data_IF_014885652622
#
_entry.id   IF_014885652622
#
_cell.length_a   1.000
_cell.length_b   1.000
_cell.length_c   1.000
_cell.angle_alpha   90.00
_cell.angle_beta   90.00
_cell.angle_gamma   90.00
#
_symmetry.space_group_name_H-M   'P 1'
#
loop_
_entity.id
_entity.type
_entity.pdbx_description
1 polymer ?
#
# COMPACT_ATOMS: atom_id res chain seq x y z
N UNK A 1 12.70 4.18 23.04
CA UNK A 1 12.78 2.79 22.35
C UNK A 1 11.99 3.84 21.69
N UNK A 2 11.89 3.59 20.26
CA UNK A 2 11.12 3.99 19.54
C UNK A 2 10.30 2.93 19.33
N UNK A 3 8.92 3.53 19.25
CA UNK A 3 7.61 2.70 19.05
C UNK A 3 7.51 2.61 17.96
N UNK A 4 6.59 1.70 17.57
CA UNK A 4 6.76 0.65 16.33
C UNK A 4 5.44 1.18 15.27
N UNK A 5 5.10 1.23 14.10
CA UNK A 5 4.16 1.67 13.21
C UNK A 5 3.19 1.34 14.18
N UNK A 6 3.04 0.34 14.50
CA UNK A 6 1.26 -0.68 14.78
C UNK A 6 1.31 0.14 16.04
N UNK A 7 1.90 0.91 16.83
CA UNK A 7 1.58 1.42 18.25
C UNK A 7 1.21 3.23 17.75
N UNK A 8 1.59 3.37 16.65
CA UNK A 8 1.39 4.95 16.75
C UNK A 8 0.52 5.63 15.57
N UNK A 9 -0.06 4.19 14.53
CA UNK A 9 -0.86 4.37 13.79
C UNK A 9 -2.20 4.56 14.28
N UNK A 10 -3.43 5.59 13.93
CA UNK A 10 -4.43 5.33 14.03
C UNK A 10 -5.47 4.75 13.08
N UNK A 11 -5.30 5.09 11.90
CA UNK A 11 -6.51 4.04 10.82
C UNK A 11 -4.66 4.28 9.64
N UNK A 12 -5.02 3.06 8.81
CA UNK A 12 -4.74 2.86 7.44
C UNK A 12 -5.73 3.02 6.69
N UNK A 13 -5.38 4.33 5.36
CA UNK A 13 -6.38 4.25 4.39
C UNK A 13 -5.69 3.69 2.98
N UNK A 14 -6.61 3.08 1.97
CA UNK A 14 -5.87 2.33 1.28
C UNK A 14 -6.62 2.53 -0.50
N UNK A 15 -5.86 2.41 -1.28
CA UNK A 15 -6.28 3.06 -2.44
C UNK A 15 -5.86 1.76 -3.64
N UNK A 16 -7.50 1.18 -4.25
CA UNK A 16 -7.87 0.47 -4.75
C UNK A 16 -7.34 0.69 -6.01
N UNK A 17 -6.73 -0.39 -7.21
CA UNK A 17 -7.06 0.09 -8.27
C UNK A 17 -6.10 0.99 -8.60
N UNK A 18 -5.26 1.91 -8.20
CA UNK A 18 -4.00 3.00 -8.77
C UNK A 18 -3.19 2.60 -9.85
N UNK A 19 -2.99 1.08 -10.20
CA UNK A 19 -2.17 1.29 -11.20
C UNK A 19 -2.81 0.45 -12.68
N UNK A 20 -2.50 1.45 -14.09
CA UNK A 20 -2.65 0.97 -14.96
C UNK A 20 -2.82 -1.02 -15.33
N UNK A 21 -2.10 -1.50 -15.02
CA UNK A 21 -1.96 -2.88 -15.51
C UNK A 21 -2.86 -3.80 -14.65
N UNK A 22 -2.59 -3.47 -13.45
CA UNK A 22 -3.44 -3.86 -12.10
C UNK A 22 -4.62 -3.59 -13.04
N UNK A 23 -5.32 -2.62 -13.20
CA UNK A 23 -7.29 -2.53 -12.92
C UNK A 23 -7.58 -3.35 -14.18
N UNK A 24 -6.36 -3.42 -15.33
CA UNK A 24 -6.97 -4.65 -16.32
C UNK A 24 -6.65 -5.37 -15.79
N UNK A 25 -6.04 -6.40 -15.39
CA UNK A 25 -5.27 -7.62 -14.58
C UNK A 25 -6.93 -8.04 -14.42
N UNK A 26 -7.23 -7.34 -13.57
CA UNK A 26 -8.71 -7.52 -12.74
C UNK A 26 -10.11 -7.23 -13.51
N UNK A 27 -10.21 -6.96 -14.70
CA UNK A 27 -10.95 -6.45 -15.64
C UNK A 27 -11.91 -4.91 -15.05
N UNK A 28 -11.07 -4.96 -14.43
CA UNK A 28 -12.00 -3.13 -13.91
C UNK A 28 -11.68 -1.83 -14.43
N UNK A 29 -12.90 -1.07 -14.99
CA UNK A 29 -12.68 0.07 -14.95
C UNK A 29 -12.09 0.94 -14.72
N UNK A 30 -11.30 1.72 -15.43
CA UNK A 30 -10.52 2.84 -14.79
C UNK A 30 -11.32 3.80 -14.29
N UNK A 31 -11.32 4.18 -13.23
CA UNK A 31 -12.51 5.34 -12.42
C UNK A 31 -11.64 6.47 -12.44
N UNK A 32 -11.93 7.79 -12.77
CA UNK A 32 -12.25 9.18 -12.69
C UNK A 32 -11.21 9.40 -11.18
N UNK A 33 -11.99 9.15 -10.28
CA UNK A 33 -11.40 9.06 -8.98
C UNK A 33 -11.41 7.52 -7.99
N UNK A 34 -10.42 7.77 -7.20
CA UNK A 34 -9.23 6.95 -6.12
C UNK A 34 -10.44 6.10 -5.94
N UNK A 35 -10.58 4.71 -5.66
CA UNK A 35 -11.16 3.75 -4.80
C UNK A 35 -10.97 4.17 -3.33
N UNK A 36 -11.12 4.47 -2.10
CA UNK A 36 -10.58 4.44 -1.04
C UNK A 36 -11.64 3.60 -0.22
N UNK A 37 -10.49 2.70 0.74
CA UNK A 37 -11.17 1.72 1.47
C UNK A 37 -9.84 2.04 3.34
N UNK A 38 -10.46 1.24 4.33
CA UNK A 38 -9.63 1.15 5.42
C UNK A 38 -8.99 0.10 5.22
N UNK A 39 -8.24 -0.30 6.89
CA UNK A 39 -7.73 -0.92 7.74
C UNK A 39 -7.29 -0.88 8.32
N UNK A 40 -8.00 -1.37 10.28
CA UNK A 40 -7.73 -1.03 11.24
C UNK A 40 -6.50 -1.03 11.54
N UNK A 41 -5.63 -0.51 12.30
CA UNK A 41 -4.62 -0.55 13.10
C UNK A 41 -3.95 -2.06 13.73
N UNK A 42 -5.34 -2.59 14.05
CA UNK A 42 -4.68 -4.16 14.58
C UNK A 42 -4.20 -5.23 13.41
N UNK A 43 -4.78 -4.67 12.32
CA UNK A 43 -4.24 -5.37 10.97
C UNK A 43 -2.59 -5.39 10.94
N UNK A 44 -2.19 -4.35 11.56
CA UNK A 44 -0.59 -4.03 10.93
C UNK A 44 0.18 -5.32 11.92
N UNK A 45 1.22 -5.75 11.11
CA UNK A 45 2.08 -6.51 11.84
C UNK A 45 3.71 -6.13 11.73
N UNK A 46 4.71 -6.10 12.10
CA UNK A 46 5.92 -5.68 11.33
C UNK A 46 7.04 -6.53 10.98
N UNK A 47 7.98 -6.47 10.95
CA UNK A 47 8.81 -7.61 10.14
C UNK A 47 9.43 -7.91 10.98
N UNK A 48 9.01 -9.35 11.26
CA UNK A 48 9.55 -10.56 12.00
C UNK A 48 8.40 -11.43 12.67
N UNK A 49 7.28 -10.50 12.58
CA UNK A 49 5.89 -10.88 12.83
C UNK A 49 5.52 -11.96 11.39
N UNK A 50 3.70 -12.77 11.45
CA UNK A 50 3.95 -13.53 10.97
C UNK A 50 2.60 -13.04 10.16
N UNK A 51 1.94 -13.68 8.36
CA UNK A 51 0.84 -13.22 8.18
C UNK A 51 0.24 -14.38 8.85
N UNK A 52 -1.16 -14.31 9.08
CA UNK A 52 -2.04 -15.37 9.45
C UNK A 52 -3.05 -15.80 8.37
N UNK A 53 -3.29 -16.57 7.26
CA UNK A 53 -4.15 -16.98 6.58
C UNK A 53 -5.34 -17.44 7.95
N UNK A 54 -6.43 -16.57 7.33
CA UNK A 54 -7.67 -17.21 8.57
C UNK A 54 -8.33 -18.22 7.82
N UNK A 55 -9.39 -19.30 9.31
CA UNK A 55 -9.79 -20.34 9.25
C UNK A 55 -10.26 -20.52 8.26
N UNK A 56 -10.58 -21.42 7.42
CA UNK A 56 -11.10 -21.56 5.94
C UNK A 56 -11.35 -20.76 4.90
N UNK A 57 -10.46 -19.61 5.12
CA UNK A 57 -10.30 -18.69 3.51
C UNK A 57 -8.86 -19.66 3.02
N UNK A 58 -9.58 -20.05 1.46
CA UNK A 58 -8.74 -20.94 0.45
C UNK A 58 -7.88 -19.71 -0.64
N UNK A 59 -7.75 -18.17 -0.17
CA UNK A 59 -7.69 -17.35 -1.55
C UNK A 59 -7.11 -16.19 -0.87
N UNK A 60 -5.56 -16.35 -0.21
CA UNK A 60 -5.03 -15.07 0.55
C UNK A 60 -4.06 -14.30 -0.57
N UNK A 61 -4.36 -13.36 -0.94
CA UNK A 61 -3.02 -12.38 -1.87
C UNK A 61 -2.52 -11.59 -1.59
N UNK A 62 -0.99 -11.57 -2.44
CA UNK A 62 -0.76 -10.51 -1.37
C UNK A 62 -0.36 -9.42 -2.67
N UNK A 63 -0.81 -8.43 -2.25
CA UNK A 63 -0.20 -6.87 -2.62
C UNK A 63 0.56 -5.98 -2.48
N UNK A 64 1.92 -6.36 -2.79
CA UNK A 64 2.80 -5.36 -2.66
C UNK A 64 2.60 -3.75 -3.01
N UNK A 65 2.74 -2.95 -2.02
CA UNK A 65 2.41 -1.33 -1.88
C UNK A 65 3.50 -0.14 -0.74
N UNK A 66 3.40 0.93 -1.67
CA UNK A 66 4.24 1.66 -1.37
C UNK A 66 3.48 2.47 -0.68
N UNK A 67 3.91 2.61 0.95
CA UNK A 67 2.74 3.32 2.12
C UNK A 67 3.91 4.54 2.34
N UNK A 68 2.75 6.17 2.75
CA UNK A 68 3.32 7.05 3.46
C UNK A 68 2.93 6.68 4.81
N UNK A 69 3.62 7.34 6.00
CA UNK A 69 3.21 7.79 7.11
C UNK A 69 3.10 9.26 7.30
N UNK A 70 2.44 9.96 7.69
CA UNK A 70 1.61 10.80 8.31
C UNK A 70 2.46 11.58 9.52
N UNK A 71 3.57 12.28 9.48
CA UNK A 71 3.48 13.47 10.35
C UNK A 71 3.37 14.54 11.22
N UNK A 72 2.80 15.25 10.19
CA UNK A 72 2.06 16.43 10.58
C UNK A 72 0.15 15.58 10.14
N UNK A 73 -0.77 16.77 11.19
CA UNK A 73 -2.12 17.20 10.67
C UNK A 73 -2.15 17.79 9.17
N UNK A 74 -2.90 16.83 8.29
CA UNK A 74 -3.44 17.03 7.18
C UNK A 74 -4.94 17.28 6.81
N UNK A 75 -5.50 18.15 6.57
CA UNK A 75 -6.91 18.28 6.18
C UNK A 75 -7.31 19.38 4.85
N UNK A 76 -7.38 19.17 4.14
CA UNK A 76 -8.11 19.79 2.75
C UNK A 76 -6.37 20.46 1.87
N UNK A 77 -5.59 19.79 1.90
CA UNK A 77 -4.22 20.22 1.65
C UNK A 77 -4.19 20.06 0.22
N UNK A 78 -3.56 21.06 -0.71
CA UNK A 78 -3.17 21.06 -1.87
C UNK A 78 -2.17 19.70 -2.50
N UNK A 79 -1.90 19.35 -3.70
CA UNK A 79 -1.06 18.58 -3.92
C UNK A 79 0.50 18.53 -3.58
N UNK A 80 0.61 19.96 -3.76
CA UNK A 80 2.39 20.73 -3.47
C UNK A 80 2.49 21.05 -2.00
N UNK A 81 1.80 20.96 -0.82
CA UNK A 81 1.81 21.99 0.31
C UNK A 81 2.26 21.07 1.38
N UNK A 82 2.21 19.84 1.70
CA UNK A 82 2.35 18.97 2.42
C UNK A 82 3.66 18.34 2.04
N UNK A 83 4.92 18.11 1.77
CA UNK A 83 5.96 17.01 1.96
C UNK A 83 6.33 17.36 3.29
N UNK A 84 6.88 18.52 3.82
CA UNK A 84 7.31 18.00 5.46
C UNK A 84 6.10 17.87 6.44
N UNK A 85 5.34 17.08 6.03
CA UNK A 85 3.93 16.60 6.92
C UNK A 85 4.25 15.13 7.17
N UNK A 86 4.84 14.47 5.68
CA UNK A 86 5.07 13.23 5.82
C UNK A 86 6.11 12.76 6.53
N UNK A 87 6.22 11.48 7.67
CA UNK A 87 7.30 11.32 8.77
C UNK A 87 7.78 10.55 7.79
N UNK A 88 7.76 9.65 7.21
CA UNK A 88 8.23 8.82 6.06
C UNK A 88 7.31 7.85 4.95
N UNK A 89 8.31 6.87 4.21
CA UNK A 89 7.67 5.82 3.70
C UNK A 89 7.98 4.72 4.34
N UNK A 90 6.73 3.63 3.74
CA UNK A 90 7.26 1.82 4.08
C UNK A 90 7.06 1.34 2.51
N UNK A 91 7.57 -0.01 2.87
CA UNK A 91 6.82 -0.75 1.50
C UNK A 91 6.16 -1.86 2.62
N UNK A 92 4.73 -1.80 2.11
CA UNK A 92 3.56 -2.75 2.89
C UNK A 92 2.68 -3.79 2.12
N UNK A 93 2.55 -4.47 2.42
CA UNK A 93 1.55 -5.62 1.70
C UNK A 93 0.09 -5.42 2.13
N UNK A 94 -0.59 -5.60 1.41
CA UNK A 94 -2.49 -5.16 1.34
C UNK A 94 -2.92 -6.81 1.06
N UNK A 95 -2.49 -7.75 2.12
CA UNK A 95 -3.29 -9.14 2.58
C UNK A 95 -4.78 -8.92 1.67
N UNK A 96 -5.08 -9.69 1.24
CA UNK A 96 -6.49 -9.33 0.32
C UNK A 96 -7.06 -10.82 0.31
N UNK A 97 -8.37 -11.24 1.06
CA UNK A 97 -8.81 -12.69 1.19
C UNK A 97 -9.77 -12.19 -0.47
N UNK A 98 -9.44 -12.69 -1.45
CA UNK A 98 -9.62 -12.42 -2.91
C UNK A 98 -11.25 -13.46 -3.38
N UNK A 99 -11.26 -13.96 -2.79
CA UNK A 99 -12.85 -15.11 -2.84
C UNK A 99 -13.97 -14.02 -2.57
N UNK A 100 -13.57 -13.48 -1.22
CA UNK A 100 -14.48 -13.13 -0.30
C UNK A 100 -14.64 -11.74 -0.78
N UNK A 101 -13.70 -10.82 -1.09
CA UNK A 101 -13.34 -9.36 -2.09
C UNK A 101 -14.48 -9.73 -3.29
N UNK A 102 -14.33 -10.82 -3.81
CA UNK A 102 -14.78 -10.76 -5.71
C UNK A 102 -16.49 -11.14 -5.07
N UNK A 103 -16.95 -12.23 -3.95
CA UNK A 103 -18.35 -11.82 -3.22
C UNK A 103 -18.66 -10.62 -2.58
N UNK A 104 -18.37 -9.83 -2.18
CA UNK A 104 -18.79 -8.60 -1.62
C UNK A 104 -18.87 -7.86 -2.90
N UNK A 105 -17.91 -7.54 -3.92
CA UNK A 105 -18.47 -6.54 -4.82
C UNK A 105 -19.37 -7.34 -5.37
N UNK A 106 -19.59 -8.19 -5.92
CA UNK A 106 -20.87 -8.55 -6.79
C UNK A 106 -22.04 -8.66 -6.14
N UNK A 107 -21.96 -8.57 -4.57
CA UNK A 107 -23.24 -7.91 -3.82
C UNK A 107 -23.42 -6.06 -3.68
N UNK A 108 -22.41 -5.44 -3.76
CA UNK A 108 -22.07 -4.41 -3.86
C UNK A 108 -21.87 -3.99 -2.46
N UNK A 109 -21.03 -4.70 -1.66
CA UNK A 109 -21.35 -4.71 0.06
C UNK A 109 -19.48 -4.23 0.49
N UNK A 110 -19.55 -3.80 1.50
CA UNK A 110 -18.34 -3.48 1.86
C UNK A 110 -16.96 -4.05 1.63
N UNK A 111 -15.80 -3.61 1.37
CA UNK A 111 -14.83 -4.63 1.54
C UNK A 111 -13.90 -4.78 2.87
N UNK A 112 -14.56 -4.51 4.12
CA UNK A 112 -14.33 -4.80 5.33
C UNK A 112 -13.64 -6.35 5.71
N UNK A 113 -14.81 -7.10 5.12
CA UNK A 113 -14.02 -8.14 5.74
C UNK A 113 -13.20 -9.21 4.75
N UNK A 114 -12.92 -8.42 3.60
CA UNK A 114 -11.66 -9.09 2.76
C UNK A 114 -10.55 -8.53 3.01
N UNK A 115 -10.30 -7.13 3.54
CA UNK A 115 -9.04 -6.44 3.28
C UNK A 115 -8.54 -6.40 5.08
N UNK A 116 -9.62 -6.56 5.85
CA UNK A 116 -9.51 -6.03 7.36
C UNK A 116 -9.09 -7.16 8.22
N UNK A 117 -9.00 -8.54 7.91
CA UNK A 117 -8.45 -9.72 8.72
C UNK A 117 -7.38 -9.35 9.29
N UNK A 118 -7.52 -9.82 10.76
CA UNK A 118 -5.36 -9.70 11.56
C UNK A 118 -4.55 -10.09 10.65
N UNK A 119 -3.77 -9.28 10.81
CA UNK A 119 -2.55 -9.57 9.97
C UNK A 119 -2.87 -8.85 8.75
N UNK A 120 -3.60 -8.87 8.22
CA UNK A 120 -4.09 -8.01 7.04
C UNK A 120 -3.23 -6.79 6.40
N UNK A 121 -2.21 -6.17 7.08
CA UNK A 121 -0.92 -5.22 6.93
C UNK A 121 -0.33 -5.48 7.39
N UNK A 122 0.79 -6.05 6.42
CA UNK A 122 2.07 -6.05 6.78
C UNK A 122 3.05 -4.53 6.33
N UNK A 123 3.99 -4.34 7.52
CA UNK A 123 4.11 -2.88 7.13
C UNK A 123 5.77 -3.21 7.42
N UNK A 124 6.89 -2.91 6.66
CA UNK A 124 8.39 -2.68 6.93
C UNK A 124 8.72 -1.78 7.42
N UNK A 125 9.69 -1.23 7.90
CA UNK A 125 10.64 -0.10 8.86
C UNK A 125 9.96 1.27 8.28
N UNK A 126 9.75 1.87 9.23
CA UNK A 126 9.54 3.22 8.66
C UNK A 126 11.47 4.01 8.33
N UNK A 127 11.16 4.36 6.66
CA UNK A 127 12.45 4.85 6.28
C UNK A 127 12.33 6.36 6.08
N UNK A 128 13.17 7.17 5.83
CA UNK A 128 13.44 8.74 6.00
C UNK A 128 12.61 8.99 4.49
N UNK A 129 12.08 9.82 3.84
CA UNK A 129 11.69 9.79 2.80
C UNK A 129 13.00 10.53 1.67
N UNK A 130 13.91 11.12 2.41
CA UNK A 130 15.41 11.35 1.82
C UNK A 130 15.99 10.52 0.90
N UNK A 131 16.09 8.92 1.17
CA UNK A 131 15.82 7.53 0.44
C UNK A 131 15.55 7.56 -0.57
N UNK A 132 14.31 8.18 -0.84
CA UNK A 132 13.67 8.50 -2.23
C UNK A 132 14.12 9.63 -2.85
N UNK A 133 13.89 9.45 -4.18
CA UNK A 133 14.30 10.53 -4.98
C UNK A 133 13.83 11.72 -5.06
N UNK A 134 14.45 12.89 -5.15
CA UNK A 134 13.65 14.07 -4.97
C UNK A 134 12.76 14.35 -5.94
N UNK A 135 11.93 14.67 -5.92
CA UNK A 135 10.11 15.25 -6.95
C UNK A 135 9.35 14.24 -6.91
N UNK A 136 8.87 13.14 -6.30
CA UNK A 136 8.25 12.45 -6.11
C UNK A 136 6.90 12.75 -5.69
N UNK A 137 6.59 13.91 -4.70
CA UNK A 137 5.58 14.75 -4.34
C UNK A 137 5.25 16.11 -5.66
N UNK A 138 6.07 15.85 -6.65
CA UNK A 138 5.73 17.23 -7.41
C UNK A 138 5.07 16.34 -8.72
N UNK A 139 3.77 16.19 -9.02
CA UNK A 139 2.61 15.75 -9.74
C UNK A 139 2.40 16.59 -10.94
N UNK A 140 2.84 15.99 -12.20
CA UNK A 140 3.30 16.80 -13.54
C UNK A 140 4.28 17.59 -13.79
N UNK A 141 5.13 17.38 -12.56
CA UNK A 141 6.57 18.00 -13.00
C UNK A 141 7.28 17.50 -13.82
N UNK A 142 8.35 17.80 -15.03
CA UNK A 142 9.24 17.34 -15.37
C UNK A 142 9.87 16.05 -14.29
N UNK A 143 10.35 16.58 -13.28
CA UNK A 143 11.08 15.84 -12.26
C UNK A 143 10.16 14.47 -11.80
N UNK A 144 8.73 14.75 -11.62
CA UNK A 144 8.46 13.47 -10.81
C UNK A 144 8.40 12.60 -12.25
N UNK A 145 8.14 12.92 -13.56
CA UNK A 145 8.72 11.67 -14.71
C UNK A 145 9.81 11.36 -14.91
N UNK A 146 10.63 12.00 -14.57
CA UNK A 146 11.98 12.03 -14.52
C UNK A 146 12.58 10.43 -13.40
N UNK A 147 12.06 10.70 -12.25
CA UNK A 147 12.05 9.78 -11.00
C UNK A 147 11.30 8.75 -10.86
N UNK A 148 10.05 8.90 -11.20
CA UNK A 148 9.11 7.65 -11.00
C UNK A 148 9.64 6.31 -11.21
N UNK A 149 10.27 6.57 -12.38
CA UNK A 149 10.30 4.91 -13.49
C UNK A 149 11.42 4.41 -12.40
N UNK A 150 11.70 5.12 -11.65
CA UNK A 150 13.74 4.21 -10.40
C UNK A 150 13.16 4.27 -9.44
N UNK A 151 11.86 4.38 -8.64
CA UNK A 151 11.22 3.94 -7.98
C UNK A 151 10.50 2.46 -7.65
N UNK A 152 11.27 1.41 -8.10
CA UNK A 152 10.70 0.42 -8.86
C UNK A 152 10.33 -0.77 -7.43
N UNK A 153 8.90 -1.03 -7.06
CA UNK A 153 8.56 -1.92 -6.24
C UNK A 153 8.72 -3.11 -7.11
N UNK A 154 9.02 -4.05 -5.82
CA UNK A 154 8.89 -5.79 -6.37
C UNK A 154 8.29 -6.41 -5.08
N UNK A 155 8.23 -7.63 -5.52
CA UNK A 155 7.77 -8.77 -4.71
C UNK A 155 8.47 -10.00 -5.41
N UNK A 156 8.52 -11.11 -4.36
CA UNK A 156 8.58 -12.68 -4.48
C UNK A 156 8.08 -13.26 -4.11
N UNK A 157 7.59 -14.75 -4.28
CA UNK A 157 6.89 -15.64 -3.51
C UNK A 157 8.27 -16.94 -3.57
N UNK A 158 8.45 -16.87 -2.27
CA UNK A 158 9.46 -18.34 -2.17
C UNK A 158 11.13 -18.05 -3.60
N UNK A 159 11.63 -16.64 -3.43
CA UNK A 159 12.08 -16.25 -4.73
C UNK A 159 12.00 -16.35 -6.07
N UNK A 160 10.41 -16.41 -6.19
CA UNK A 160 9.69 -16.37 -7.75
C UNK A 160 8.95 -14.98 -7.97
N UNK A 161 9.71 -14.57 -8.62
CA UNK A 161 9.21 -12.58 -8.87
C UNK A 161 7.93 -13.00 -9.08
N UNK A 162 6.96 -12.10 -8.12
CA UNK A 162 5.08 -12.53 -8.49
C UNK A 162 4.86 -10.92 -9.25
N UNK A 163 5.61 -9.34 -8.39
CA UNK A 163 5.14 -8.41 -8.85
C UNK A 163 6.44 -7.10 -9.20
N UNK A 164 6.41 -6.33 -10.31
CA UNK A 164 7.54 -5.32 -10.33
C UNK A 164 6.75 -4.35 -11.22
N UNK A 165 6.85 -3.03 -10.52
CA UNK A 165 6.22 -1.59 -11.47
C UNK A 165 7.06 -0.79 -10.63
N UNK A 166 7.21 0.35 -11.76
CA UNK A 166 7.67 1.56 -10.99
C UNK A 166 6.13 2.57 -10.82
N UNK A 167 6.29 3.49 -10.09
CA UNK A 167 5.30 4.30 -9.23
C UNK A 167 4.87 5.07 -10.46
N UNK A 168 5.84 5.20 -12.04
CA UNK A 168 5.20 5.86 -12.74
C UNK A 168 3.48 5.19 -13.41
N UNK A 169 3.98 3.56 -13.26
CA UNK A 169 2.47 3.06 -13.71
C UNK A 169 1.43 3.79 -12.52
N UNK A 170 1.84 4.33 -11.54
CA UNK A 170 0.00 4.82 -10.83
C UNK A 170 -0.54 5.92 -11.74
N UNK A 171 -2.30 5.76 -11.49
CA UNK A 171 -2.97 6.40 -12.08
C UNK A 171 -2.97 7.55 -11.28
N UNK A 172 -3.07 7.63 -9.95
CA UNK A 172 -3.13 8.54 -9.36
C UNK A 172 -1.65 8.67 -9.19
N UNK A 173 -1.05 10.23 -8.96
CA UNK A 173 0.71 10.25 -8.02
C UNK A 173 0.00 10.10 -6.21
N UNK A 174 1.39 9.69 -5.73
CA UNK A 174 1.21 9.55 -4.04
C UNK A 174 1.05 11.32 -4.00
N UNK A 175 0.94 12.88 -4.35
CA UNK A 175 0.95 13.56 -4.44
C UNK A 175 -0.65 13.93 -4.02
N UNK A 176 -1.55 13.52 -5.18
CA UNK A 176 -2.73 13.63 -5.69
C UNK A 176 -3.49 12.98 -4.55
N UNK A 177 -3.34 11.68 -4.26
CA UNK A 177 -3.92 10.54 -3.30
C UNK A 177 -4.27 11.32 -1.81
N UNK A 178 -2.75 12.03 -1.25
CA UNK A 178 -2.51 12.35 0.21
C UNK A 178 -3.39 13.92 0.06
N UNK A 179 -3.48 14.80 -1.15
CA UNK A 179 -4.32 16.02 -1.40
C UNK A 179 -6.33 15.34 -1.04
N UNK A 180 -6.60 14.20 -2.02
CA UNK A 180 -7.90 13.41 -2.32
C UNK A 180 -8.21 13.19 -0.96
N UNK A 181 -7.93 12.00 -0.39
CA UNK A 181 -7.69 11.33 0.96
C UNK A 181 -7.92 12.82 1.59
N UNK A 182 -7.25 13.80 1.93
CA UNK A 182 -6.94 14.62 3.16
C UNK A 182 -8.43 15.26 2.78
N UNK A 183 -8.89 15.58 1.76
CA UNK A 183 -10.00 16.62 1.80
C UNK A 183 -11.49 15.75 2.12
N UNK A 184 -11.59 14.61 1.93
CA UNK A 184 -12.57 13.63 2.57
C UNK A 184 -12.62 13.17 4.43
N UNK A 185 -10.98 13.17 4.54
CA UNK A 185 -10.55 12.49 5.95
C UNK A 185 -9.29 13.02 6.36
N UNK A 186 -9.62 13.64 7.66
CA UNK A 186 -8.60 14.17 8.51
C UNK A 186 -7.51 13.19 8.40
N UNK A 187 -6.04 13.36 8.36
CA UNK A 187 -4.79 12.84 8.03
C UNK A 187 -4.18 13.20 9.46
N UNK A 188 -4.08 12.31 10.39
CA UNK A 188 -3.56 12.49 11.59
C UNK A 188 -2.17 12.25 11.96
N UNK A 189 -1.42 12.35 12.41
CA UNK A 189 0.36 11.87 12.53
C UNK A 189 -0.17 10.53 13.27
N UNK A 190 0.83 9.51 12.81
CA UNK A 190 0.65 8.40 12.97
C UNK A 190 -0.25 7.73 11.37
N UNK A 191 -0.95 7.89 11.20
CA UNK A 191 -1.90 7.52 9.82
C UNK A 191 -0.64 6.71 8.43
N UNK A 192 -0.93 5.82 7.78
CA UNK A 192 -0.84 4.90 7.06
C UNK A 192 -1.35 5.24 5.88
N UNK A 193 -1.14 5.74 4.20
CA UNK A 193 -1.37 5.79 3.24
C UNK A 193 -1.13 4.34 2.33
N UNK A 194 -1.81 3.58 1.70
CA UNK A 194 -1.15 2.81 0.80
C UNK A 194 -1.76 3.19 -0.29
N UNK A 195 -0.90 3.10 -1.68
CA UNK A 195 -0.88 3.96 -2.71
C UNK A 195 -1.55 3.22 -4.06
N UNK A 196 -1.42 1.91 -3.28
CA UNK A 196 -2.36 0.63 -4.47
C UNK A 196 -0.93 -0.34 -5.00
N UNK A 197 -1.60 -1.48 -5.58
CA UNK A 197 -0.46 -2.33 -5.96
C UNK A 197 -0.06 -2.52 -7.58
N UNK A 198 0.75 -2.87 -8.15
CA UNK A 198 0.84 -2.95 -9.30
C UNK A 198 0.37 -4.44 -9.84
N UNK A 199 0.49 -4.67 -10.97
CA UNK A 199 -0.25 -6.35 -12.04
C UNK A 199 0.39 -7.42 -11.08
N UNK A 200 0.24 -8.57 -11.15
CA UNK A 200 0.92 -9.83 -11.01
C UNK A 200 0.30 -10.26 -9.46
N UNK A 201 -0.69 -9.92 -8.87
CA UNK A 201 -1.44 -10.16 -7.40
C UNK A 201 -1.57 -11.50 -7.77
N UNK A 202 -1.77 -12.42 -6.46
CA UNK A 202 -1.42 -13.91 -6.60
C UNK A 202 -1.76 -14.44 -5.40
N UNK A 203 -1.94 -15.53 -5.20
CA UNK A 203 -2.32 -16.68 -4.20
C UNK A 203 -1.05 -16.49 -3.27
N UNK A 204 -1.10 -16.87 -1.75
CA UNK A 204 -0.42 -17.19 -0.73
C UNK A 204 -0.52 -18.30 -0.14
N UNK A 205 0.54 -18.83 0.24
CA UNK A 205 0.01 -19.91 1.15
C UNK A 205 0.57 -20.64 2.39
N UNK A 206 0.24 -21.15 3.44
CA UNK A 206 1.48 -21.60 4.63
C UNK A 206 2.02 -22.10 4.31
N UNK A 207 3.46 -21.93 5.32
CA UNK A 207 4.84 -21.78 4.77
C UNK A 207 5.53 -21.36 3.20
N UNK A 208 4.85 -19.98 2.78
CA UNK A 208 5.20 -19.61 1.93
C UNK A 208 5.96 -18.36 2.41
N UNK A 209 7.19 -17.96 1.92
CA UNK A 209 7.76 -16.53 2.18
C UNK A 209 7.95 -15.22 1.45
N UNK A 210 7.52 -14.73 1.50
CA UNK A 210 7.20 -12.80 0.97
C UNK A 210 8.15 -12.10 1.43
N UNK A 211 8.91 -12.12 0.34
CA UNK A 211 9.79 -10.75 0.29
C UNK A 211 9.52 -9.68 -1.00
N UNK A 212 10.12 -8.77 -0.25
CA UNK A 212 9.09 -7.47 -1.16
C UNK A 212 10.64 -6.06 -0.87
N UNK A 213 10.08 -5.39 -1.63
CA UNK A 213 11.40 -3.49 -1.48
C UNK A 213 10.57 -3.11 -2.78
N UNK A 214 11.95 -1.77 -2.32
CA UNK A 214 12.26 -1.00 -3.21
C UNK A 214 13.53 -0.92 -3.81
N UNK A 215 13.31 -1.28 -4.82
CA UNK A 215 15.29 -1.68 -5.85
C UNK A 215 15.89 -0.45 -5.85
N UNK A 216 17.50 -1.19 -5.09
CA UNK A 216 18.22 -0.21 -4.39
C UNK A 216 18.19 0.88 -2.88
N UNK A 217 16.68 0.46 -2.81
CA UNK A 217 16.19 1.13 -1.73
C UNK A 217 16.25 0.42 -0.25
N UNK A 218 15.42 -0.72 -0.16
CA UNK A 218 14.80 -1.63 1.06
C UNK A 218 14.19 -2.59 0.57
N UNK A 219 14.29 -4.00 1.59
CA UNK A 219 13.77 -5.08 1.31
C UNK A 219 13.12 -5.87 2.43
N UNK A 220 11.84 -5.92 2.73
CA UNK A 220 11.51 -6.58 3.85
C UNK A 220 11.03 -8.06 3.31
N UNK A 221 10.75 -8.64 4.40
CA UNK A 221 10.30 -10.58 4.89
C UNK A 221 9.28 -10.72 5.32
N UNK A 222 8.41 -11.55 5.17
CA UNK A 222 7.14 -12.16 6.05
C UNK A 222 7.41 -13.54 5.56
N UNK A 223 6.72 -14.52 6.81
CA UNK A 223 6.47 -15.52 7.00
C UNK A 223 4.81 -15.76 6.35
N UNK A 224 4.45 -16.44 5.78
CA UNK A 224 2.85 -16.48 5.88
C UNK A 224 2.44 -18.20 6.82
N UNK A 225 1.38 -18.26 7.52
CA UNK A 225 1.18 -19.21 8.09
C UNK A 225 -0.39 -20.02 8.15
#
# INVERSE_FOLDING_TARGET
MHKGLRQICRKVVAVGRNYVEHARELGSQIQNEPVIFLKPSSSIIEQGETIEIPNGVTEVHHEVELGFVIGKELSKVKPIDFTDSILGFVVALDMTDRRLQNVLKSRQLPWTLSKCFDTSCPVGPLLPCSMLPSGIFSPNSPDFKAVAPSVQLWLRVNDTERQRAGIDGMIHSPAELISFISYHMRLEPGDLILTGTPAGVGPVKSGDLITAGIEGICEVDFHVA
#
